data_IF_093069947859
#
_entry.id   IF_093069947859
#
_cell.length_a   1.000
_cell.length_b   1.000
_cell.length_c   1.000
_cell.angle_alpha   90.00
_cell.angle_beta   90.00
_cell.angle_gamma   90.00
#
_symmetry.space_group_name_H-M   'P 1'
#
loop_
_entity.id
_entity.type
_entity.pdbx_description
1 polymer ?
#
# COMPACT_ATOMS: atom_id res chain seq x y z
N UNK A 1 39.76 -1.10 -4.96
CA UNK A 1 40.60 -1.96 -5.93
C UNK A 1 39.10 -3.19 -6.46
N UNK A 2 38.38 -3.72 -5.43
CA UNK A 2 37.64 -5.12 -5.49
C UNK A 2 36.48 -4.61 -6.31
N UNK A 3 35.72 -3.27 -5.17
CA UNK A 3 34.58 -2.39 -5.62
C UNK A 3 35.02 -1.64 -7.03
N UNK A 4 35.81 -1.09 -7.45
CA UNK A 4 36.15 -0.69 -8.37
C UNK A 4 36.04 -1.42 -9.74
N UNK A 5 36.45 -2.63 -9.54
CA UNK A 5 36.31 -3.38 -10.44
C UNK A 5 34.80 -4.17 -10.85
N UNK A 6 34.03 -4.44 -9.90
CA UNK A 6 32.64 -4.44 -10.02
C UNK A 6 32.20 -2.95 -10.39
N UNK A 7 32.51 -2.32 -10.10
CA UNK A 7 31.52 -1.28 -10.69
C UNK A 7 31.68 -0.89 -12.41
N UNK A 8 33.28 -1.37 -13.00
CA UNK A 8 33.67 -1.01 -13.84
C UNK A 8 32.76 -2.88 -14.78
N UNK A 9 32.49 -3.47 -14.55
CA UNK A 9 31.81 -4.38 -14.94
C UNK A 9 30.15 -4.25 -15.21
N UNK A 10 30.06 -3.68 -13.51
CA UNK A 10 28.49 -3.17 -13.91
C UNK A 10 28.21 -2.36 -15.45
N UNK A 11 29.29 -1.19 -14.99
CA UNK A 11 29.13 -0.37 -16.04
C UNK A 11 29.01 -1.06 -17.12
N UNK A 12 29.96 -1.91 -17.92
CA UNK A 12 29.99 -2.08 -19.16
C UNK A 12 28.42 -3.39 -19.33
N UNK A 13 28.54 -3.70 -18.50
CA UNK A 13 26.82 -4.76 -18.55
C UNK A 13 25.51 -3.38 -18.88
N UNK A 14 25.82 -2.62 -18.44
CA UNK A 14 24.23 -1.50 -18.05
C UNK A 14 24.57 -0.73 -19.90
N UNK A 15 25.78 -0.33 -20.57
CA UNK A 15 25.86 0.69 -21.51
C UNK A 15 25.46 -0.28 -22.93
N UNK A 16 25.90 -1.77 -22.95
CA UNK A 16 25.69 -2.24 -23.78
C UNK A 16 24.51 -3.58 -24.13
N UNK A 17 23.62 -3.22 -22.39
CA UNK A 17 21.79 -3.61 -22.63
C UNK A 17 21.38 -2.96 -23.87
N UNK A 18 20.85 -3.94 -24.71
CA UNK A 18 19.90 -3.14 -26.07
C UNK A 18 18.52 -2.78 -25.12
N UNK A 19 18.01 -3.49 -24.47
CA UNK A 19 16.83 -3.02 -23.62
C UNK A 19 17.01 -3.32 -22.01
N UNK A 20 17.31 -2.47 -21.57
CA UNK A 20 17.54 -2.24 -19.88
C UNK A 20 16.27 -1.73 -18.89
N UNK A 21 15.97 -2.55 -17.67
CA UNK A 21 15.02 -2.13 -16.85
C UNK A 21 15.65 -1.64 -15.76
N UNK A 22 15.65 -0.51 -15.48
CA UNK A 22 15.42 -0.02 -13.37
C UNK A 22 14.77 -0.39 -12.59
N UNK A 23 14.63 -1.47 -12.22
CA UNK A 23 13.74 -1.59 -11.11
C UNK A 23 14.32 -1.94 -9.62
N UNK A 24 13.09 -1.48 -8.69
CA UNK A 24 13.25 -1.67 -6.99
C UNK A 24 12.70 -0.38 -6.28
N UNK A 25 13.96 0.25 -5.54
CA UNK A 25 14.48 1.77 -5.09
C UNK A 25 13.05 1.86 -3.91
N UNK A 26 12.28 1.07 -3.47
CA UNK A 26 11.49 0.94 -2.58
C UNK A 26 12.33 1.21 -1.12
N UNK A 27 13.57 0.95 -1.16
CA UNK A 27 14.33 0.70 0.12
C UNK A 27 15.43 1.81 0.17
N UNK A 28 15.33 2.78 -1.02
CA UNK A 28 16.60 3.31 -1.15
C UNK A 28 15.84 5.05 -0.94
N UNK A 29 16.89 6.36 -0.87
CA UNK A 29 16.57 7.41 -0.81
C UNK A 29 16.02 7.84 -2.00
N UNK A 30 15.51 9.06 -1.47
CA UNK A 30 15.00 10.03 -2.67
C UNK A 30 16.24 10.25 -3.64
N UNK A 31 17.07 10.74 -2.99
CA UNK A 31 18.35 11.56 -4.18
C UNK A 31 19.01 9.67 -5.03
N UNK A 32 18.90 8.42 -4.02
CA UNK A 32 18.84 7.25 -5.01
C UNK A 32 18.41 7.22 -6.06
N UNK A 33 17.28 7.58 -5.59
CA UNK A 33 15.96 7.53 -6.99
C UNK A 33 16.00 8.54 -8.26
N UNK A 34 16.71 9.88 -7.64
CA UNK A 34 17.20 10.96 -8.55
C UNK A 34 18.06 10.57 -9.39
N UNK A 35 19.31 9.83 -9.21
CA UNK A 35 19.99 9.12 -9.47
C UNK A 35 19.95 8.11 -10.48
N UNK A 36 19.09 7.12 -9.59
CA UNK A 36 18.45 5.86 -11.23
C UNK A 36 17.54 6.29 -12.38
N UNK A 37 16.79 7.89 -12.40
CA UNK A 37 16.18 8.57 -13.03
C UNK A 37 16.96 8.89 -14.46
N UNK A 38 18.40 9.78 -13.62
CA UNK A 38 18.66 10.21 -14.69
C UNK A 38 19.53 9.22 -15.14
N UNK A 39 20.57 8.28 -14.69
CA UNK A 39 21.10 6.69 -15.33
C UNK A 39 19.73 5.99 -16.31
N UNK A 40 18.59 5.76 -16.25
CA UNK A 40 17.62 5.69 -16.77
C UNK A 40 17.64 6.33 -18.37
N UNK A 41 17.70 7.35 -18.18
CA UNK A 41 17.54 8.82 -18.91
C UNK A 41 18.62 8.54 -20.06
N UNK A 42 19.70 8.65 -19.50
CA UNK A 42 21.33 8.50 -20.00
C UNK A 42 21.33 6.93 -21.09
N UNK A 43 20.75 6.03 -20.53
CA UNK A 43 20.88 4.83 -21.20
C UNK A 43 20.04 4.50 -22.00
N UNK A 44 18.82 5.42 -21.81
CA UNK A 44 17.40 5.06 -22.39
C UNK A 44 17.18 3.95 -22.30
N UNK A 45 17.22 3.55 -20.75
CA UNK A 45 16.43 2.16 -20.19
C UNK A 45 15.40 2.75 -18.95
N UNK A 46 13.90 1.92 -19.21
CA UNK A 46 12.75 2.04 -18.32
C UNK A 46 13.18 1.61 -16.92
N UNK A 47 12.63 3.23 -15.73
CA UNK A 47 12.73 3.53 -14.89
C UNK A 47 11.33 2.44 -14.13
N UNK A 48 11.26 1.73 -13.56
CA UNK A 48 10.19 1.27 -12.79
C UNK A 48 10.33 0.59 -11.26
N UNK A 49 9.52 0.63 -10.77
CA UNK A 49 9.51 0.12 -8.94
C UNK A 49 8.41 -1.04 -8.25
N UNK A 50 8.70 -1.73 -7.41
CA UNK A 50 8.13 -2.78 -6.55
C UNK A 50 6.73 -2.01 -6.53
N UNK A 51 6.89 -0.27 -6.49
CA UNK A 51 5.43 0.51 -6.20
C UNK A 51 4.49 0.50 -7.36
N UNK A 52 4.81 -0.08 -8.86
CA UNK A 52 4.37 0.21 -10.03
C UNK A 52 3.51 -0.96 -10.37
N UNK A 53 3.24 -1.45 -9.32
CA UNK A 53 1.79 -2.16 -9.16
C UNK A 53 0.64 -1.44 -9.23
N UNK A 54 0.06 -1.05 -10.79
CA UNK A 54 -0.72 -0.22 -10.90
C UNK A 54 -2.10 0.06 -9.87
N UNK A 55 -2.06 -0.54 -8.98
CA UNK A 55 -3.25 -0.34 -7.69
C UNK A 55 -2.85 0.43 -7.00
N UNK A 56 -1.73 0.15 -6.86
CA UNK A 56 -0.49 1.30 -4.96
C UNK A 56 -0.66 2.43 -5.96
N UNK A 57 0.10 2.40 -6.90
CA UNK A 57 0.12 4.04 -7.29
C UNK A 57 -0.75 4.77 -8.17
N UNK A 58 -1.85 4.21 -8.75
CA UNK A 58 -3.08 4.83 -9.36
C UNK A 58 -3.41 5.44 -8.47
N UNK A 59 -3.67 4.69 -7.10
CA UNK A 59 -4.51 5.16 -6.17
C UNK A 59 -3.92 6.16 -4.75
N UNK A 60 -2.99 5.63 -4.54
CA UNK A 60 -2.40 6.48 -3.94
C UNK A 60 -2.21 7.85 -4.49
N UNK A 61 -2.01 8.25 -5.70
CA UNK A 61 -2.30 9.71 -6.06
C UNK A 61 -3.57 9.76 -6.04
N UNK A 62 -4.86 9.17 -6.05
CA UNK A 62 -6.08 9.53 -6.48
C UNK A 62 -6.35 9.97 -5.10
N UNK A 63 -6.14 8.99 -3.83
CA UNK A 63 -6.37 9.50 -2.38
C UNK A 63 -5.72 10.59 -2.20
N UNK A 64 -4.60 11.08 -3.01
CA UNK A 64 -3.97 12.28 -1.98
C UNK A 64 -4.12 13.24 -3.02
N UNK A 65 -4.20 13.48 -3.90
CA UNK A 65 -4.93 14.61 -5.19
C UNK A 65 -6.26 15.26 -4.52
N UNK A 66 -7.09 14.04 -3.97
CA UNK A 66 -8.64 14.47 -3.19
C UNK A 66 -8.36 14.90 -2.76
N UNK A 67 -7.38 15.55 -1.50
CA UNK A 67 -7.50 15.39 -0.23
C UNK A 67 -7.89 15.16 0.78
N UNK A 68 -8.13 13.63 0.69
CA UNK A 68 -8.38 12.11 1.55
C UNK A 68 -7.57 11.80 2.55
N UNK A 69 -6.16 12.20 2.71
CA UNK A 69 -5.36 11.88 3.09
C UNK A 69 -5.32 12.87 4.54
N UNK A 70 -4.21 12.49 4.92
CA UNK A 70 -4.20 13.34 6.27
C UNK A 70 -2.49 13.02 7.21
N UNK A 71 -1.66 13.89 7.80
CA UNK A 71 -0.48 13.60 8.70
C UNK A 71 -0.65 13.22 9.68
N UNK A 72 -0.06 11.45 9.80
CA UNK A 72 0.04 10.87 11.25
C UNK A 72 0.14 11.78 12.38
N UNK A 73 0.46 12.90 12.94
CA UNK A 73 0.21 13.98 13.86
C UNK A 73 -1.40 14.05 13.87
N UNK A 74 -1.97 14.11 13.08
CA UNK A 74 -3.11 14.87 12.88
C UNK A 74 -3.92 13.64 13.64
N UNK A 75 -4.02 12.36 13.31
CA UNK A 75 -4.71 11.28 13.33
C UNK A 75 -4.10 10.74 14.79
N UNK A 76 -2.51 10.80 15.49
CA UNK A 76 -2.74 11.26 16.80
C UNK A 76 -3.60 11.93 17.65
N UNK A 77 -3.64 13.29 17.37
CA UNK A 77 -4.54 14.00 17.89
C UNK A 77 -5.48 14.26 18.00
N UNK A 78 -6.21 13.60 16.68
CA UNK A 78 -8.16 13.82 16.95
C UNK A 78 -8.62 12.30 16.11
N UNK A 79 -7.68 11.35 15.33
CA UNK A 79 -8.48 10.08 15.45
C UNK A 79 -9.14 8.98 16.55
N UNK A 80 -10.63 8.80 16.69
CA UNK A 80 -11.57 8.67 17.69
C UNK A 80 -12.31 7.12 16.90
N UNK A 81 -12.32 7.24 15.47
CA UNK A 81 -12.37 5.77 15.29
C UNK A 81 -11.24 5.55 13.87
N UNK A 82 -10.29 4.36 14.59
CA UNK A 82 -9.41 3.67 13.81
C UNK A 82 -9.96 2.72 13.07
N UNK A 83 -9.91 2.80 11.91
CA UNK A 83 -9.70 1.33 10.84
C UNK A 83 -8.86 0.68 10.10
N UNK A 84 -8.33 -0.52 10.48
CA UNK A 84 -7.29 -0.86 9.62
C UNK A 84 -8.04 -2.31 8.77
N UNK A 85 -8.43 -1.96 7.78
CA UNK A 85 -8.90 -2.85 6.02
C UNK A 85 -7.88 -3.19 5.35
N UNK A 86 -7.87 -4.37 5.43
CA UNK A 86 -7.17 -5.50 4.72
C UNK A 86 -5.66 -5.04 5.07
N UNK A 87 -5.12 -4.73 6.38
CA UNK A 87 -4.30 -4.86 6.82
C UNK A 87 -3.79 -5.23 8.12
N UNK A 88 -2.51 -5.72 8.34
CA UNK A 88 -2.17 -6.18 10.07
C UNK A 88 -1.19 -5.38 10.52
N UNK A 89 -1.06 -4.61 11.03
CA UNK A 89 0.04 -4.03 11.87
C UNK A 89 0.70 -4.02 12.70
N UNK A 90 0.07 -5.28 13.33
CA UNK A 90 0.42 -6.29 14.55
C UNK A 90 1.93 -6.60 13.99
N UNK A 91 1.51 -7.09 12.88
CA UNK A 91 2.89 -8.32 12.56
C UNK A 91 3.22 -7.64 11.12
N UNK A 92 2.59 -6.66 10.40
CA UNK A 92 4.20 -5.79 9.39
C UNK A 92 4.37 -4.59 9.77
N UNK A 93 3.95 -3.81 10.80
CA UNK A 93 4.31 -2.24 11.03
C UNK A 93 3.80 -1.79 12.53
N UNK A 94 4.57 -2.54 13.15
CA UNK A 94 4.40 -3.30 15.29
C UNK A 94 4.41 -1.54 15.73
N UNK A 95 5.17 -0.83 15.41
CA UNK A 95 5.08 0.82 15.95
C UNK A 95 4.08 1.97 15.33
N UNK A 96 3.62 1.73 14.35
CA UNK A 96 2.25 1.88 13.80
C UNK A 96 1.21 1.97 14.55
N UNK A 97 0.97 0.92 15.55
CA UNK A 97 -0.48 1.28 16.13
C UNK A 97 0.07 2.11 17.69
N UNK A 98 1.19 2.03 18.27
CA UNK A 98 1.73 2.64 19.45
C UNK A 98 2.39 3.56 19.22
N UNK A 99 2.85 4.57 18.07
CA UNK A 99 3.11 5.51 17.77
C UNK A 99 2.17 6.27 17.57
N UNK A 100 1.32 5.91 16.39
CA UNK A 100 0.30 7.04 15.72
C UNK A 100 -1.11 7.02 15.58
N UNK A 101 -1.69 5.57 16.34
CA UNK A 101 -2.59 5.34 15.44
C UNK A 101 -3.73 5.33 17.43
N UNK A 102 -3.24 3.70 17.57
CA UNK A 102 -4.53 3.16 18.51
C UNK A 102 -3.77 3.87 19.66
N UNK A 103 -2.58 3.42 20.83
CA UNK A 103 -2.24 3.65 21.59
C UNK A 103 -1.75 5.27 22.54
N UNK A 104 -1.35 6.23 21.46
CA UNK A 104 -0.93 7.41 21.56
C UNK A 104 -2.01 8.04 22.36
N UNK A 105 -2.16 9.10 23.11
CA UNK A 105 -2.96 10.11 23.71
C UNK A 105 -2.70 11.59 22.25
N UNK A 106 -3.84 12.37 22.14
CA UNK A 106 -3.49 13.33 21.61
C UNK A 106 -4.56 14.12 22.28
N UNK A 107 -4.32 15.40 21.25
CA UNK A 107 -5.53 16.76 21.89
C UNK A 107 -6.67 16.47 22.44
N UNK A 108 -7.36 16.07 21.46
CA UNK A 108 -9.12 15.32 21.54
C UNK A 108 -9.21 13.94 22.29
N UNK A 109 -7.56 13.10 22.17
CA UNK A 109 -7.46 11.80 22.56
C UNK A 109 -6.93 11.72 23.61
N UNK A 110 -7.27 12.00 25.01
CA UNK A 110 -7.03 12.66 26.04
C UNK A 110 -6.04 10.83 26.90
N UNK A 111 -7.24 9.74 26.57
CA UNK A 111 -6.83 8.93 27.17
C UNK A 111 -6.33 7.45 26.46
N UNK A 112 -5.78 8.26 25.35
CA UNK A 112 -5.56 7.39 24.33
C UNK A 112 -6.26 6.31 23.63
N UNK A 113 -5.75 5.02 23.72
CA UNK A 113 -6.59 3.52 23.29
C UNK A 113 -8.00 3.70 23.93
N UNK A 114 -8.04 4.23 25.01
CA UNK A 114 -9.85 4.25 25.62
C UNK A 114 -10.82 5.25 25.18
N UNK A 115 -10.43 6.00 24.68
CA UNK A 115 -11.37 7.06 24.01
C UNK A 115 -10.73 6.79 22.38
N UNK A 116 -10.27 5.20 21.88
CA UNK A 116 -10.88 5.27 20.35
C UNK A 116 -12.01 3.86 20.49
N UNK A 117 -12.40 4.23 19.40
CA UNK A 117 -13.26 2.98 18.64
C UNK A 117 -12.14 2.48 17.43
N UNK A 118 -11.99 0.92 17.90
CA UNK A 118 -11.16 0.10 16.60
C UNK A 118 -11.54 -0.59 16.16
N UNK A 119 -11.76 -0.65 14.55
CA UNK A 119 -12.73 -1.41 13.69
C UNK A 119 -10.98 -2.09 12.87
N UNK A 120 -11.46 -3.16 12.50
CA UNK A 120 -10.19 -4.60 11.86
C UNK A 120 -11.43 -5.13 11.14
N UNK A 121 -11.04 -4.63 9.65
CA UNK A 121 -11.55 -5.89 8.29
C UNK A 121 -11.18 -6.36 7.80
N UNK A 122 -11.09 -7.68 7.76
CA UNK A 122 -9.85 -8.75 6.75
C UNK A 122 -10.59 -9.71 6.27
N UNK A 123 -9.81 -10.21 5.89
CA UNK A 123 -10.15 -11.99 5.05
C UNK A 123 -10.24 -13.06 5.90
N UNK A 124 -9.22 -12.87 7.11
CA UNK A 124 -8.49 -13.77 8.48
C UNK A 124 -8.74 -13.16 9.37
N UNK A 125 -8.84 -14.00 10.92
CA UNK A 125 -8.19 -13.79 11.57
C UNK A 125 -6.78 -12.90 12.18
N UNK A 126 -7.05 -11.59 12.15
CA UNK A 126 -5.62 -11.48 12.03
C UNK A 126 -4.99 -11.10 13.56
N UNK A 127 -3.51 -10.64 13.71
CA UNK A 127 -3.08 -10.57 15.08
C UNK A 127 -3.71 -9.10 15.62
N UNK A 128 -3.68 -7.65 14.83
CA UNK A 128 -4.65 -6.83 15.06
C UNK A 128 -5.62 -6.69 15.51
N UNK A 129 -6.48 -7.58 15.13
CA UNK A 129 -8.49 -8.07 15.73
C UNK A 129 -7.90 -8.19 17.21
N UNK A 130 -7.03 -8.97 18.11
CA UNK A 130 -6.92 -8.65 19.46
C UNK A 130 -7.03 -7.22 20.20
N UNK A 131 -7.03 -6.51 19.45
CA UNK A 131 -6.78 -4.78 19.69
C UNK A 131 -8.29 -4.48 19.71
N UNK A 132 -8.67 -4.87 18.64
CA UNK A 132 -10.05 -4.42 18.02
C UNK A 132 -11.47 -4.16 18.68
N UNK A 133 -11.89 -3.37 18.84
CA UNK A 133 -13.80 -3.30 19.82
C UNK A 133 -15.06 -4.00 18.52
N UNK A 134 -14.63 -3.98 16.83
CA UNK A 134 -14.96 -4.04 15.62
C UNK A 134 -13.87 -5.21 14.76
N UNK A 135 -14.85 -5.87 14.99
CA UNK A 135 -14.11 -7.12 13.94
C UNK A 135 -14.71 -8.23 13.12
N UNK A 136 -14.41 -7.51 11.74
CA UNK A 136 -15.20 -7.91 10.59
C UNK A 136 -14.34 -8.80 9.79
N UNK A 137 -14.92 -10.52 9.82
CA UNK A 137 -14.24 -11.37 8.54
C UNK A 137 -15.02 -11.16 7.60
N UNK A 138 -14.85 -10.84 6.45
CA UNK A 138 -15.43 -11.07 4.91
C UNK A 138 -14.65 -11.81 4.10
N UNK A 139 -15.45 -12.71 3.09
CA UNK A 139 -15.18 -13.81 1.88
C UNK A 139 -13.88 -12.78 1.34
N UNK A 140 -13.40 -13.37 0.23
CA UNK A 140 -11.74 -12.39 -0.25
C UNK A 140 -12.58 -12.05 -1.74
N UNK A 141 -12.38 -10.97 -1.85
CA UNK A 141 -12.92 -9.77 -3.02
C UNK A 141 -14.58 -9.26 -2.54
N UNK A 142 -14.68 -9.54 -1.50
CA UNK A 142 -16.29 -8.33 -0.99
C UNK A 142 -16.18 -7.57 -0.73
N UNK A 143 -14.36 -6.81 -0.35
CA UNK A 143 -14.72 -5.26 0.41
C UNK A 143 -15.54 -4.32 -0.20
N UNK A 144 -15.75 -4.48 -1.87
CA UNK A 144 -16.40 -3.05 -1.91
C UNK A 144 -17.99 -3.48 -2.07
N UNK A 145 -18.46 -4.63 -1.98
CA UNK A 145 -20.05 -5.29 -1.50
C UNK A 145 -20.16 -4.43 -0.02
N UNK A 146 -19.38 -4.84 1.04
CA UNK A 146 -19.55 -4.32 2.02
C UNK A 146 -19.59 -2.84 2.44
N UNK A 147 -18.48 -2.11 1.68
CA UNK A 147 -18.25 -0.86 1.26
C UNK A 147 -19.78 -0.25 0.91
N UNK A 148 -20.21 -0.97 0.18
CA UNK A 148 -21.59 0.15 -0.79
C UNK A 148 -22.77 -0.49 0.75
N UNK A 149 -22.41 -1.69 1.32
CA UNK A 149 -24.04 -2.01 2.23
C UNK A 149 -23.62 -1.08 3.47
N UNK A 150 -22.25 -0.81 4.24
CA UNK A 150 -22.34 0.59 5.15
C UNK A 150 -22.59 1.32 4.88
N UNK A 151 -22.55 1.91 3.23
CA UNK A 151 -22.65 3.52 3.19
C UNK A 151 -24.08 3.87 2.25
N UNK A 152 -24.84 2.16 2.35
CA UNK A 152 -26.00 2.84 2.04
C UNK A 152 -26.87 2.50 3.22
N UNK A 153 -26.43 2.35 4.60
CA UNK A 153 -26.64 1.91 6.12
C UNK A 153 -26.94 3.18 6.46
N UNK A 154 -25.70 4.37 6.10
CA UNK A 154 -25.23 5.34 6.65
C UNK A 154 -26.12 6.61 5.97
N UNK A 155 -26.32 6.26 4.75
CA UNK A 155 -27.38 7.07 4.26
C UNK A 155 -28.69 6.59 4.12
N UNK A 156 -29.41 5.93 5.02
CA UNK A 156 -30.64 5.37 5.41
C UNK A 156 -31.16 4.43 3.98
N UNK A 157 -30.56 4.81 3.28
CA UNK A 157 -31.11 4.25 1.94
C UNK A 157 -31.69 2.60 2.34
N UNK A 158 -30.53 1.62 2.95
CA UNK A 158 -31.21 0.35 3.38
C UNK A 158 -31.33 0.25 5.41
N UNK A 159 -31.80 -0.88 5.35
CA UNK A 159 -31.58 -1.63 6.94
C UNK A 159 -30.77 -2.82 6.94
N UNK A 160 -29.83 -2.88 7.12
CA UNK A 160 -29.15 -4.14 7.57
C UNK A 160 -30.16 -4.77 8.80
N UNK A 161 -30.51 -6.05 8.19
CA UNK A 161 -30.87 -7.04 9.27
C UNK A 161 -30.77 -8.43 9.29
N UNK A 162 -30.21 -8.64 8.67
CA UNK A 162 -29.70 -10.52 8.19
C UNK A 162 -28.10 -10.84 8.27
N UNK A 163 -27.67 -11.28 7.74
CA UNK A 163 -26.25 -11.44 7.66
C UNK A 163 -25.25 -11.29 6.52
N UNK A 164 -24.97 -10.32 6.56
CA UNK A 164 -24.12 -9.84 5.26
C UNK A 164 -22.90 -10.68 5.50
N UNK A 165 -22.95 -11.15 3.62
CA UNK A 165 -21.16 -11.28 3.89
C UNK A 165 -20.24 -12.18 5.09
N UNK A 166 -21.40 -13.07 5.44
CA UNK A 166 -21.13 -14.03 6.61
C UNK A 166 -20.91 -13.07 8.11
N UNK A 167 -21.27 -11.97 7.89
CA UNK A 167 -20.91 -10.93 9.41
C UNK A 167 -22.34 -11.16 9.82
N UNK A 168 -22.67 -11.17 10.96
CA UNK A 168 -24.14 -10.97 11.62
C UNK A 168 -24.17 -9.33 11.12
N UNK A 169 -25.77 -9.00 11.50
CA UNK A 169 -26.30 -8.04 10.79
C UNK A 169 -26.12 -6.91 12.03
N UNK A 170 -25.96 -7.28 13.61
CA UNK A 170 -26.06 -7.00 14.67
C UNK A 170 -24.19 -6.64 14.50
N UNK A 171 -23.24 -6.90 14.57
CA UNK A 171 -21.91 -6.76 14.63
C UNK A 171 -21.82 -5.65 13.31
N UNK A 172 -22.32 -5.60 12.13
CA UNK A 172 -22.65 -4.74 11.12
C UNK A 172 -22.97 -3.24 11.41
N UNK A 173 -24.33 -3.62 12.52
CA UNK A 173 -25.07 -2.40 12.63
C UNK A 173 -24.09 -1.81 13.93
N UNK A 174 -23.40 -2.72 14.40
CA UNK A 174 -22.49 -1.82 15.53
C UNK A 174 -21.35 -1.44 15.02
N UNK A 175 -20.58 -1.88 13.93
CA UNK A 175 -19.30 -0.95 13.37
C UNK A 175 -20.62 0.78 13.00
N UNK A 176 -21.32 0.17 12.12
CA UNK A 176 -21.71 1.63 11.10
C UNK A 176 -22.25 2.70 11.94
N UNK A 177 -22.54 2.14 13.14
CA UNK A 177 -22.74 3.13 14.57
C UNK A 177 -21.69 3.53 15.52
N UNK A 178 -20.41 2.54 15.26
CA UNK A 178 -19.56 3.30 15.31
C UNK A 178 -18.80 4.69 14.65
N UNK A 179 -19.16 4.38 12.87
CA UNK A 179 -18.83 5.38 12.11
C UNK A 179 -19.63 6.85 12.34
N UNK A 180 -21.10 6.55 12.40
CA UNK A 180 -21.79 7.35 13.16
C UNK A 180 -21.81 8.56 14.79
N UNK A 181 -20.82 7.56 15.40
CA UNK A 181 -20.71 8.62 16.95
C UNK A 181 -19.37 9.03 17.02
N UNK A 182 -18.59 8.53 15.94
CA UNK A 182 -17.26 9.34 15.62
C UNK A 182 -17.30 10.95 15.11
N UNK A 183 -16.56 11.32 15.81
CA UNK A 183 -16.29 12.68 14.99
C UNK A 183 -15.25 12.51 13.97
N UNK A 184 -14.08 12.46 14.07
CA UNK A 184 -12.78 11.68 13.25
C UNK A 184 -12.77 11.09 12.96
N UNK A 185 -12.74 9.35 11.85
CA UNK A 185 -12.46 8.53 11.18
C UNK A 185 -11.26 8.44 10.34
N UNK A 186 -10.78 7.17 10.27
CA UNK A 186 -9.38 7.25 9.93
C UNK A 186 -9.19 6.12 9.38
N UNK A 187 -9.17 5.80 8.10
CA UNK A 187 -9.24 3.92 7.66
C UNK A 187 -7.86 4.33 6.83
N UNK A 188 -7.07 3.43 7.43
CA UNK A 188 -5.67 2.69 6.81
C UNK A 188 -5.82 1.52 6.63
N UNK A 189 -5.72 1.30 5.15
CA UNK A 189 -5.87 0.68 4.04
C UNK A 189 -4.62 -0.36 3.57
N UNK A 190 -5.00 -1.43 3.83
CA UNK A 190 -3.63 -2.29 3.29
C UNK A 190 -3.45 -3.27 1.81
N UNK A 191 -2.90 -4.29 1.79
CA UNK A 191 -2.74 -5.11 0.44
C UNK A 191 -3.69 -6.03 0.51
N UNK A 192 -4.67 -6.44 1.45
CA UNK A 192 -5.95 -7.39 1.35
C UNK A 192 -6.70 -6.45 0.20
N UNK A 193 -6.59 -5.16 0.58
CA UNK A 193 -7.61 -4.71 -0.73
C UNK A 193 -7.34 -4.07 -1.96
N UNK A 194 -5.81 -4.23 -1.93
CA UNK A 194 -5.18 -3.68 -3.36
C UNK A 194 -5.16 -5.11 -3.99
N UNK A 195 -5.19 -5.96 -3.17
CA UNK A 195 -4.14 -7.27 -3.76
C UNK A 195 -5.57 -8.24 -4.15
N UNK A 196 -7.01 -7.84 -3.76
CA UNK A 196 -8.03 -8.37 -4.15
C UNK A 196 -8.69 -9.00 -5.01
N UNK A 197 -7.98 -8.52 -6.33
CA UNK A 197 -8.45 -8.65 -7.46
C UNK A 197 -9.45 -7.70 -7.89
N UNK A 198 -10.09 -7.12 -7.06
CA UNK A 198 -11.03 -5.68 -6.77
C UNK A 198 -10.74 -4.55 -7.14
N UNK A 199 -9.47 -4.41 -6.64
CA UNK A 199 -8.85 -2.49 -6.58
C UNK A 199 -9.30 -1.79 -6.56
N UNK A 200 -10.12 -1.22 -8.10
CA UNK A 200 -10.23 0.15 -8.40
C UNK A 200 -11.55 0.32 -7.79
N UNK A 201 -12.41 -0.68 -7.75
CA UNK A 201 -13.78 -0.97 -6.71
C UNK A 201 -13.68 -0.84 -5.66
N UNK A 202 -12.92 -1.57 -4.52
CA UNK A 202 -12.75 -1.74 -3.38
C UNK A 202 -12.26 -0.05 -2.67
N UNK A 203 -11.19 0.65 -3.51
CA UNK A 203 -10.50 1.68 -3.89
C UNK A 203 -11.31 2.99 -3.39
N UNK A 204 -12.51 3.06 -4.81
CA UNK A 204 -13.32 3.82 -5.00
C UNK A 204 -14.77 3.55 -3.65
N UNK A 205 -14.98 2.54 -3.24
CA UNK A 205 -15.75 2.25 -2.16
C UNK A 205 -15.23 3.14 -0.97
N UNK A 206 -14.11 3.04 -0.41
CA UNK A 206 -13.69 3.30 0.84
C UNK A 206 -13.32 5.55 0.24
N UNK A 207 -12.95 5.60 -0.88
CA UNK A 207 -13.36 7.20 -0.98
C UNK A 207 -14.64 7.48 -0.69
N UNK A 208 -15.81 6.75 -1.47
CA UNK A 208 -17.45 7.27 -1.47
C UNK A 208 -17.42 7.24 0.13
N UNK A 209 -17.14 5.78 1.12
CA UNK A 209 -17.43 6.26 2.45
C UNK A 209 -16.57 7.33 3.11
N UNK A 210 -15.56 7.59 3.06
CA UNK A 210 -15.00 8.86 3.58
C UNK A 210 -15.38 10.24 3.13
N UNK A 211 -16.36 10.43 1.70
CA UNK A 211 -17.06 11.23 1.01
C UNK A 211 -18.53 11.45 1.74
N UNK A 212 -19.20 10.19 2.50
CA UNK A 212 -20.46 10.13 2.89
C UNK A 212 -20.22 10.65 4.00
N UNK A 213 -19.32 10.11 5.17
CA UNK A 213 -18.60 10.49 6.36
C UNK A 213 -18.85 12.50 6.36
N UNK A 214 -17.76 12.68 5.43
CA UNK A 214 -17.58 14.12 5.47
C UNK A 214 -18.71 15.17 4.61
N UNK A 215 -19.61 14.51 4.11
CA UNK A 215 -21.34 14.85 3.95
C UNK A 215 -21.94 15.44 5.16
N UNK A 216 -21.91 14.26 5.70
CA UNK A 216 -22.79 14.14 6.84
C UNK A 216 -21.71 15.00 8.35
N UNK A 217 -20.55 16.12 7.85
CA UNK A 217 -20.27 16.52 9.40
C UNK A 217 -19.39 16.18 10.02
N UNK A 218 -19.00 15.25 9.43
CA UNK A 218 -17.45 14.60 9.93
C UNK A 218 -16.32 14.87 9.45
N UNK A 219 -15.02 14.57 10.19
CA UNK A 219 -14.30 14.07 9.55
C UNK A 219 -13.80 13.06 9.53
N UNK A 220 -13.16 12.78 8.44
CA UNK A 220 -12.58 11.42 7.87
C UNK A 220 -11.55 11.32 6.87
N UNK A 221 -10.77 10.51 7.07
CA UNK A 221 -9.66 10.32 5.97
C UNK A 221 -9.51 8.66 5.83
N UNK A 222 -8.60 8.46 4.53
CA UNK A 222 -8.08 7.06 4.22
C UNK A 222 -6.91 7.42 3.81
N UNK A 223 -5.98 6.17 4.44
CA UNK A 223 -4.07 6.12 4.44
C UNK A 223 -3.97 5.01 3.84
N UNK A 224 -2.83 4.84 2.82
CA UNK A 224 -2.10 3.57 2.59
C UNK A 224 -1.22 3.05 3.81
N UNK A 225 -1.16 1.64 3.83
CA UNK A 225 -0.19 1.14 4.59
C UNK A 225 0.57 0.88 3.88
N UNK A 226 2.35 1.51 3.51
CA UNK A 226 2.65 1.49 2.74
C UNK A 226 4.41 -0.02 3.85
N UNK A 227 4.68 -0.66 3.62
CA UNK A 227 5.67 -1.61 4.30
C UNK A 227 7.20 -1.22 4.26
N UNK A 228 6.79 -0.85 3.02
CA UNK A 228 8.54 -0.56 2.25
C UNK A 228 9.11 1.21 2.82
N UNK A 229 9.69 1.29 3.14
CA UNK A 229 10.27 2.81 3.99
C UNK A 229 10.23 4.13 2.94
N UNK A 230 10.68 3.60 1.78
CA UNK A 230 10.07 4.75 1.03
C UNK A 230 9.34 4.42 -0.31
N UNK A 231 8.57 3.60 -0.37
CA UNK A 231 7.39 3.15 -1.27
C UNK A 231 6.80 4.79 -2.10
N UNK A 232 6.71 5.97 -1.08
CA UNK A 232 6.21 7.13 -1.54
C UNK A 232 6.85 8.02 -2.39
N UNK A 233 8.28 7.70 -2.40
CA UNK A 233 9.24 8.47 -2.87
C UNK A 233 9.00 7.15 -4.38
N UNK A 234 9.62 6.31 -4.43
CA UNK A 234 9.66 5.75 -5.55
C UNK A 234 8.06 5.51 -7.15
N UNK A 235 6.67 5.63 -5.67
CA UNK A 235 5.54 6.30 -6.43
C UNK A 235 6.03 8.03 -7.22
N UNK A 236 6.26 8.88 -6.48
CA UNK A 236 6.22 10.12 -7.07
C UNK A 236 7.19 9.93 -8.54
N UNK A 237 8.41 9.47 -7.85
CA UNK A 237 9.55 9.36 -9.17
C UNK A 237 9.19 8.30 -10.62
N UNK A 238 7.91 7.21 -10.08
CA UNK A 238 7.15 6.81 -11.44
C UNK A 238 6.45 7.48 -11.87
N UNK A 239 5.86 8.68 -11.39
CA UNK A 239 4.61 9.21 -11.83
C UNK A 239 5.15 10.60 -12.38
N UNK A 240 6.20 10.99 -11.89
CA UNK A 240 6.65 11.85 -12.71
C UNK A 240 8.00 12.30 -14.17
N UNK A 241 8.61 10.71 -13.70
CA UNK A 241 9.45 10.25 -15.09
C UNK A 241 8.40 9.77 -16.59
N UNK A 242 7.11 10.16 -16.76
CA UNK A 242 6.57 9.24 -17.28
C UNK A 242 6.94 8.13 -17.90
N UNK A 243 7.43 6.92 -16.64
CA UNK A 243 7.61 5.90 -16.47
C UNK A 243 6.07 4.76 -17.04
N UNK A 244 6.89 4.08 -18.39
CA UNK A 244 5.69 3.17 -18.57
C UNK A 244 4.61 2.00 -17.73
N UNK A 245 4.17 2.43 -17.77
CA UNK A 245 2.86 1.20 -17.42
C UNK A 245 3.31 0.04 -17.39
N UNK A 246 2.59 -1.19 -16.62
CA UNK A 246 3.27 -2.58 -17.20
C UNK A 246 4.70 -3.22 -17.31
N UNK A 247 5.59 -2.79 -16.00
CA UNK A 247 6.78 -3.00 -16.20
C UNK A 247 7.07 -4.55 -16.14
N UNK A 248 6.16 -5.05 -15.00
CA UNK A 248 5.90 -6.43 -15.08
C UNK A 248 5.46 -7.15 -16.08
N UNK A 249 4.58 -6.66 -16.96
CA UNK A 249 4.43 -7.30 -17.91
C UNK A 249 4.69 -7.69 -19.36
N UNK A 250 6.17 -6.59 -19.59
CA UNK A 250 6.91 -6.44 -20.18
C UNK A 250 8.47 -7.36 -19.78
N UNK A 251 8.66 -7.65 -18.57
CA UNK A 251 9.45 -8.44 -18.29
C UNK A 251 9.08 -9.88 -17.90
N UNK A 252 7.74 -10.30 -17.98
CA UNK A 252 7.09 -11.34 -18.45
C UNK A 252 7.15 -11.76 -20.20
N UNK A 253 7.32 -10.93 -20.69
CA UNK A 253 7.04 -11.08 -22.11
C UNK A 253 8.36 -10.55 -22.94
N UNK A 254 9.56 -10.84 -21.65
CA UNK A 254 10.92 -10.52 -22.25
C UNK A 254 11.45 -9.65 -23.00
N UNK A 255 11.14 -8.72 -22.69
CA UNK A 255 11.12 -7.16 -23.72
C UNK A 255 12.57 -6.53 -23.43
N UNK A 256 12.80 -6.98 -21.99
CA UNK A 256 14.16 -6.79 -21.04
C UNK A 256 15.23 -7.45 -21.17
N UNK A 257 16.41 -7.04 -21.51
CA UNK A 257 17.49 -8.31 -21.96
C UNK A 257 18.48 -7.77 -20.89
N UNK A 258 18.46 -6.85 -20.15
CA UNK A 258 19.32 -6.38 -18.23
C UNK A 258 18.53 -6.01 -17.71
N UNK A 259 18.65 -6.23 -16.43
CA UNK A 259 17.56 -5.60 -15.43
C UNK A 259 18.98 -5.17 -14.24
N UNK A 260 19.01 -3.69 -13.89
CA UNK A 260 19.48 -3.22 -12.99
C UNK A 260 18.21 -3.33 -11.58
N UNK A 261 18.27 -4.01 -10.59
CA UNK A 261 17.70 -4.16 -9.03
C UNK A 261 18.62 -3.33 -8.24
N UNK A 262 17.63 -2.62 -7.49
CA UNK A 262 18.33 -1.44 -6.55
C UNK A 262 17.98 -1.78 -5.25
N UNK A 263 18.29 -2.07 -4.24
CA UNK A 263 17.83 -1.63 -2.68
C UNK A 263 16.83 -2.72 -2.75
N UNK A 264 16.00 -3.66 -3.42
CA UNK A 264 15.07 -4.56 -3.38
C UNK A 264 15.31 -6.06 -3.42
N UNK A 265 14.61 -6.99 -2.79
CA UNK A 265 15.01 -8.86 -3.14
C UNK A 265 13.49 -9.12 -3.96
N UNK A 266 13.52 -8.63 -4.86
CA UNK A 266 13.12 -8.49 -5.57
C UNK A 266 12.46 -10.07 -6.90
N UNK A 267 13.26 -10.86 -6.19
CA UNK A 267 12.97 -12.67 -6.12
C UNK A 267 12.24 -12.53 -5.52
N UNK A 268 11.91 -12.67 -4.57
CA UNK A 268 11.76 -13.26 -3.65
C UNK A 268 9.97 -12.63 -3.38
N UNK A 269 9.84 -11.24 -4.23
CA UNK A 269 8.55 -10.61 -4.01
C UNK A 269 7.56 -10.71 -4.95
N UNK A 270 8.10 -11.03 -6.22
CA UNK A 270 7.25 -10.63 -7.43
C UNK A 270 6.53 -12.02 -7.65
N UNK A 271 5.34 -11.46 -7.88
CA UNK A 271 4.91 -13.06 -8.90
C UNK A 271 5.26 -13.83 -9.64
N UNK A 272 5.17 -14.94 -9.50
CA UNK A 272 5.47 -15.92 -9.87
C UNK A 272 6.42 -16.01 -11.19
N UNK A 273 5.18 -15.68 -11.81
CA UNK A 273 5.99 -15.23 -13.73
C UNK A 273 6.79 -14.37 -14.12
N UNK A 274 6.61 -13.15 -13.07
CA UNK A 274 7.55 -12.22 -13.34
C UNK A 274 9.14 -12.86 -12.41
N UNK A 275 9.16 -13.46 -11.93
CA UNK A 275 9.87 -13.96 -10.80
C UNK A 275 11.05 -14.55 -11.65
N UNK A 276 10.17 -15.70 -12.39
CA UNK A 276 10.92 -16.54 -13.51
C UNK A 276 10.98 -16.07 -14.65
N UNK A 277 10.62 -14.91 -15.29
CA UNK A 277 11.24 -13.73 -15.96
C UNK A 277 12.46 -13.54 -15.83
N UNK A 278 12.24 -12.59 -14.60
CA UNK A 278 13.84 -11.70 -14.30
C UNK A 278 14.92 -13.03 -13.95
N UNK A 279 14.95 -13.72 -13.25
CA UNK A 279 15.32 -15.04 -13.01
C UNK A 279 16.30 -15.21 -14.64
N UNK A 280 15.87 -15.31 -15.56
CA UNK A 280 16.41 -15.50 -16.76
C UNK A 280 17.03 -14.62 -17.39
N UNK A 281 16.62 -13.19 -17.09
CA UNK A 281 17.69 -11.92 -17.58
C UNK A 281 18.74 -11.81 -17.15
N UNK A 282 19.43 -10.99 -17.95
CA UNK A 282 21.06 -10.37 -17.10
C UNK A 282 20.71 -9.38 -16.04
N UNK A 283 20.93 -9.85 -14.74
CA UNK A 283 20.61 -9.06 -13.47
C UNK A 283 22.36 -8.24 -13.29
N UNK A 284 22.34 -7.10 -13.30
CA UNK A 284 22.76 -6.05 -12.28
C UNK A 284 22.49 -5.60 -10.59
N UNK A 285 22.89 -6.27 -9.75
CA UNK A 285 22.19 -6.20 -8.12
C UNK A 285 23.28 -4.94 -7.69
N UNK A 286 22.26 -4.13 -6.80
CA UNK A 286 22.94 -3.00 -5.73
C UNK A 286 22.35 -3.17 -4.78
N UNK A 287 22.54 -3.94 -3.83
CA UNK A 287 21.66 -4.05 -2.31
C UNK A 287 22.25 -4.63 -1.40
N UNK A 288 21.46 -5.33 -0.27
CA UNK A 288 22.04 -6.08 0.51
C UNK A 288 22.12 -7.70 0.60
N UNK A 289 23.59 -7.83 0.55
CA UNK A 289 23.61 -9.20 0.70
C UNK A 289 22.82 -10.41 1.16
N UNK A 290 23.29 -11.88 0.54
CA UNK A 290 22.21 -12.83 1.18
C UNK A 290 20.86 -12.89 0.80
N UNK A 291 20.06 -12.23 -0.09
CA UNK A 291 18.44 -12.22 -0.91
C UNK A 291 18.68 -13.17 -1.91
N UNK A 292 17.51 -13.30 -2.29
CA UNK A 292 16.90 -14.33 -3.67
C UNK A 292 18.06 -13.31 -5.12
N UNK A 293 17.70 -12.25 -4.84
CA UNK A 293 18.56 -11.51 -6.30
C UNK A 293 19.95 -11.86 -5.74
N UNK A 294 20.37 -11.28 -4.64
CA UNK A 294 21.90 -11.10 -4.82
C UNK A 294 22.39 -12.72 -4.93
N UNK A 295 22.06 -13.71 -4.77
CA UNK A 295 22.78 -14.82 -4.73
C UNK A 295 22.35 -14.96 -6.71
N UNK A 296 21.39 -14.87 -7.18
CA UNK A 296 21.40 -15.02 -8.69
C UNK A 296 22.44 -13.77 -9.84
N UNK A 297 22.31 -12.74 -9.01
CA UNK A 297 23.33 -11.77 -9.71
C UNK A 297 24.40 -12.46 -9.82
#
# INVERSE_FOLDING_TARGET
WLIEKKLVKAADILVNAESLLLYGWTRTTNEAIIEGQGLASTLNGHFASSADLGSMQAMSHSIHSQGLDIDLEYVRNNGEFIIYWGSDPSESLHRHPSRFAVLPRGEKIPEGIESRTIGVVDVRQTETMKMANHRLILPAGSDAELLDTVIAELEGKSLIKDTILGIPGSELIGFVRGLQKSDCTVIFYGNGVINSGNQDANLTGIARLVEVLRSNGKEAYALPMFVQPNTMGAIKATLEGKSGANSLQRLISKEFDTVLVVGDDVLANLPGPAAKALANTQIVYVGQPRGLTDKKA
#
